data_IF_304301314157
#
_entry.id   IF_304301314157
#
_cell.length_a   1.000
_cell.length_b   1.000
_cell.length_c   1.000
_cell.angle_alpha   90.00
_cell.angle_beta   90.00
_cell.angle_gamma   90.00
#
_symmetry.space_group_name_H-M   'P 1'
#
loop_
_entity.id
_entity.type
_entity.pdbx_description
1 polymer ?
#
# COMPACT_ATOMS: atom_id res chain seq x y z
N UNK A 1 20.81 20.23 -15.52
CA UNK A 1 20.25 18.94 -15.58
C UNK A 1 19.93 18.44 -13.73
N UNK A 2 18.97 17.75 -13.52
CA UNK A 2 18.91 17.30 -12.30
C UNK A 2 19.56 16.12 -11.45
N UNK A 3 19.79 15.62 -10.74
CA UNK A 3 20.73 14.50 -10.23
C UNK A 3 19.54 13.74 -10.69
N UNK A 4 20.22 12.42 -10.46
CA UNK A 4 18.80 11.08 -11.08
C UNK A 4 17.84 10.69 -9.89
N UNK A 5 16.34 10.74 -10.25
CA UNK A 5 15.64 10.25 -9.46
C UNK A 5 15.23 8.69 -9.05
N UNK A 6 16.00 8.67 -7.88
CA UNK A 6 16.40 7.00 -8.03
C UNK A 6 14.41 6.45 -7.06
N UNK A 7 13.66 7.15 -6.37
CA UNK A 7 12.87 7.18 -5.80
C UNK A 7 11.46 7.58 -6.86
N UNK A 8 11.91 7.93 -7.67
CA UNK A 8 10.41 8.26 -8.50
C UNK A 8 10.85 7.28 -9.66
N UNK A 9 11.90 6.66 -10.44
CA UNK A 9 11.86 5.60 -10.70
C UNK A 9 11.95 4.19 -9.86
N UNK A 10 12.19 3.77 -8.34
CA UNK A 10 11.20 2.60 -8.23
C UNK A 10 9.82 2.80 -8.10
N UNK A 11 9.04 3.87 -7.66
CA UNK A 11 7.54 4.04 -7.64
C UNK A 11 7.01 3.54 -9.03
N UNK A 12 7.55 4.16 -10.34
CA UNK A 12 7.73 3.91 -11.56
C UNK A 12 7.57 2.24 -11.96
N UNK A 13 8.36 1.88 -11.41
CA UNK A 13 8.51 0.19 -11.55
C UNK A 13 7.53 -0.48 -10.85
N UNK A 14 7.15 -0.03 -9.60
CA UNK A 14 6.08 -0.72 -8.77
C UNK A 14 4.65 -0.64 -9.63
N UNK A 15 4.53 0.61 -9.82
CA UNK A 15 3.28 0.71 -10.72
C UNK A 15 3.20 0.02 -11.46
N UNK A 16 4.25 -0.45 -12.68
CA UNK A 16 4.22 -0.97 -13.64
C UNK A 16 4.22 -2.33 -13.36
N UNK A 17 3.88 -2.90 -12.32
CA UNK A 17 3.55 -4.09 -11.38
C UNK A 17 5.35 -5.07 -11.32
N UNK A 18 6.26 -4.74 -11.71
CA UNK A 18 7.67 -5.01 -10.96
C UNK A 18 7.60 -5.27 -9.77
N UNK A 19 8.16 -6.67 -9.19
CA UNK A 19 8.12 -7.10 -7.85
C UNK A 19 9.02 -6.41 -7.06
N UNK A 20 8.48 -5.94 -5.91
CA UNK A 20 9.15 -5.14 -5.01
C UNK A 20 10.92 -5.43 -4.77
N UNK A 21 11.01 -6.70 -4.76
CA UNK A 21 12.17 -7.07 -4.89
C UNK A 21 13.32 -6.86 -5.40
N UNK A 22 12.48 -6.82 -6.86
CA UNK A 22 13.33 -6.43 -8.20
C UNK A 22 13.49 -5.00 -8.45
N UNK A 23 12.27 -4.02 -8.31
CA UNK A 23 12.64 -2.70 -8.65
C UNK A 23 13.35 -2.03 -7.58
N UNK A 24 13.60 -2.43 -6.22
CA UNK A 24 14.91 -2.11 -5.26
C UNK A 24 16.63 -2.60 -5.71
N UNK A 25 16.13 -3.99 -6.06
CA UNK A 25 17.58 -4.22 -6.99
C UNK A 25 17.89 -3.50 -8.30
N UNK A 26 16.95 -3.15 -8.93
CA UNK A 26 17.16 -2.15 -10.19
C UNK A 26 17.40 -1.01 -9.99
N UNK A 27 16.56 -0.07 -8.82
CA UNK A 27 17.31 1.21 -8.11
C UNK A 27 18.50 1.07 -7.61
N UNK A 28 19.14 0.02 -6.70
CA UNK A 28 20.41 -0.01 -6.27
C UNK A 28 21.70 -0.17 -7.29
N UNK A 29 20.90 -1.32 -8.36
CA UNK A 29 22.24 -1.23 -9.83
C UNK A 29 22.33 -0.02 -9.95
N UNK A 30 21.63 0.83 -10.73
CA UNK A 30 21.52 1.94 -11.39
C UNK A 30 21.87 2.79 -10.37
N UNK A 31 22.13 3.18 -8.75
CA UNK A 31 22.57 4.08 -8.11
C UNK A 31 24.31 3.78 -8.55
N UNK A 32 24.41 2.60 -7.91
CA UNK A 32 25.93 1.82 -7.66
C UNK A 32 26.63 2.19 -9.40
N UNK A 33 25.92 2.20 -10.30
CA UNK A 33 26.64 2.27 -11.70
C UNK A 33 26.77 4.00 -11.79
N UNK A 34 25.51 4.94 -11.94
CA UNK A 34 25.89 6.30 -11.56
C UNK A 34 27.07 6.41 -10.52
N UNK A 35 27.38 5.54 -9.55
CA UNK A 35 28.50 6.17 -8.31
C UNK A 35 29.63 6.27 -9.11
N UNK A 36 29.80 4.96 -9.59
CA UNK A 36 31.16 4.68 -10.73
C UNK A 36 31.33 5.45 -12.11
N UNK A 37 30.31 6.09 -12.59
CA UNK A 37 29.96 7.12 -13.39
C UNK A 37 30.81 8.12 -13.10
N UNK A 38 30.54 8.82 -12.13
CA UNK A 38 30.74 9.69 -11.01
C UNK A 38 32.37 9.64 -11.05
N UNK A 39 32.58 8.84 -10.36
CA UNK A 39 33.81 8.61 -9.55
C UNK A 39 34.81 8.42 -10.65
N UNK A 40 34.27 7.53 -12.12
CA UNK A 40 35.35 7.98 -12.93
C UNK A 40 35.42 9.38 -13.94
N UNK A 41 34.23 9.87 -13.60
CA UNK A 41 34.72 11.40 -14.50
C UNK A 41 35.80 12.22 -13.61
N UNK A 42 35.68 11.57 -12.21
CA UNK A 42 36.39 12.86 -11.02
C UNK A 42 38.05 11.98 -11.12
N UNK A 43 38.29 10.87 -11.58
CA UNK A 43 39.44 10.26 -11.51
C UNK A 43 40.00 10.83 -13.11
N UNK A 44 39.16 11.31 -14.21
CA UNK A 44 39.52 11.77 -15.24
C UNK A 44 39.63 13.34 -14.84
N UNK A 45 40.09 14.55 -14.09
CA UNK A 45 39.91 15.62 -13.18
C UNK A 45 39.02 16.46 -13.71
N UNK A 46 37.66 15.57 -13.68
CA UNK A 46 36.27 16.74 -13.88
C UNK A 46 36.14 17.03 -12.10
N UNK A 47 35.79 18.25 -12.26
CA UNK A 47 35.15 18.95 -11.01
C UNK A 47 33.96 18.06 -10.67
N UNK A 48 33.65 17.87 -9.68
CA UNK A 48 32.62 16.60 -8.77
C UNK A 48 31.30 17.04 -9.65
N UNK A 49 30.65 18.76 -9.63
CA UNK A 49 29.72 19.02 -10.08
C UNK A 49 29.35 18.70 -11.94
N UNK A 50 30.41 18.88 -12.42
CA UNK A 50 30.46 18.55 -13.84
C UNK A 50 29.94 16.89 -13.67
N UNK A 51 31.02 16.16 -13.18
CA UNK A 51 31.01 14.69 -13.02
C UNK A 51 29.79 14.08 -12.75
N UNK A 52 28.79 14.60 -12.11
CA UNK A 52 27.37 14.32 -11.95
C UNK A 52 26.69 14.92 -13.27
N UNK A 53 26.61 15.77 -13.17
CA UNK A 53 26.21 16.19 -14.42
C UNK A 53 26.27 15.28 -15.95
N UNK A 54 27.39 14.43 -15.99
CA UNK A 54 27.81 14.05 -17.23
C UNK A 54 27.51 12.62 -16.93
N UNK A 55 27.73 12.04 -15.77
CA UNK A 55 26.98 10.60 -15.36
C UNK A 55 25.42 10.74 -15.13
N UNK A 56 24.61 11.25 -15.24
CA UNK A 56 23.47 11.95 -15.34
C UNK A 56 22.87 11.72 -16.89
N UNK A 57 23.56 12.51 -17.33
CA UNK A 57 23.51 12.05 -18.74
C UNK A 57 23.34 10.63 -19.89
N UNK A 58 24.82 9.85 -18.98
CA UNK A 58 25.34 8.63 -19.44
C UNK A 58 24.26 7.53 -18.74
N UNK A 59 23.78 7.84 -18.05
CA UNK A 59 23.09 6.69 -16.86
C UNK A 59 21.52 6.80 -18.14
N UNK A 60 21.51 7.37 -19.12
CA UNK A 60 20.43 7.12 -20.28
C UNK A 60 19.21 7.91 -19.64
N UNK A 61 17.55 7.53 -20.58
CA UNK A 61 16.44 8.10 -19.93
C UNK A 61 15.77 6.41 -18.94
N UNK A 62 15.27 6.96 -17.61
CA UNK A 62 14.60 6.07 -17.26
C UNK A 62 13.04 5.39 -17.63
N UNK A 63 12.96 6.51 -18.42
CA UNK A 63 11.47 5.38 -19.18
C UNK A 63 11.63 4.28 -20.15
N UNK A 64 12.51 4.34 -20.86
CA UNK A 64 13.12 3.14 -21.56
C UNK A 64 13.64 1.90 -20.68
N UNK A 65 14.08 1.98 -19.65
CA UNK A 65 14.57 0.63 -18.43
C UNK A 65 12.88 0.21 -18.10
N UNK A 66 12.44 1.76 -17.38
CA UNK A 66 10.65 0.80 -17.03
C UNK A 66 9.95 0.29 -18.21
N UNK A 67 10.03 0.26 -19.22
CA UNK A 67 9.68 0.08 -20.42
C UNK A 67 10.19 -1.19 -20.80
N UNK A 68 11.23 -1.60 -20.81
CA UNK A 68 11.88 -2.88 -21.10
C UNK A 68 11.81 -3.67 -19.57
N UNK A 69 11.52 -3.50 -18.45
CA UNK A 69 11.68 -3.86 -17.16
C UNK A 69 10.22 -4.68 -17.72
N UNK A 70 9.30 -3.78 -17.44
CA UNK A 70 8.11 -3.80 -17.55
C UNK A 70 7.47 -4.99 -18.27
N UNK A 71 8.19 -5.38 -19.66
CA UNK A 71 7.82 -5.73 -20.21
C UNK A 71 7.75 -7.97 -19.97
N UNK A 72 8.85 -7.98 -18.95
CA UNK A 72 9.26 -9.23 -18.76
C UNK A 72 8.73 -9.64 -17.58
N UNK A 73 7.96 -10.69 -18.31
CA UNK A 73 6.78 -11.35 -17.19
C UNK A 73 7.46 -12.05 -15.99
N UNK A 74 8.93 -12.46 -15.77
CA UNK A 74 9.59 -13.33 -14.48
C UNK A 74 9.87 -11.75 -13.95
N UNK A 75 9.83 -10.90 -14.07
CA UNK A 75 10.28 -9.12 -13.08
C UNK A 75 8.69 -8.72 -12.54
N UNK A 76 7.63 -9.44 -12.87
CA UNK A 76 6.33 -8.91 -12.00
C UNK A 76 5.61 -9.84 -11.13
N UNK A 77 5.04 -8.89 -10.01
CA UNK A 77 4.42 -9.58 -9.01
C UNK A 77 3.50 -10.50 -9.80
N UNK A 78 3.20 -11.73 -9.02
CA UNK A 78 1.94 -12.69 -9.31
C UNK A 78 0.76 -12.26 -10.01
N UNK A 79 0.11 -10.77 -9.29
CA UNK A 79 -1.25 -10.17 -9.52
C UNK A 79 -0.88 -9.68 -11.04
N UNK A 80 0.03 -9.06 -11.33
CA UNK A 80 0.08 -8.67 -12.74
C UNK A 80 0.72 -9.67 -13.85
N UNK A 81 1.50 -10.75 -13.18
CA UNK A 81 1.87 -12.30 -13.97
C UNK A 81 0.12 -12.74 -14.04
N UNK A 82 -0.34 -12.35 -13.53
CA UNK A 82 -2.11 -13.45 -13.68
C UNK A 82 -3.54 -12.62 -13.36
N UNK A 83 -3.25 -11.18 -14.20
CA UNK A 83 -4.92 -10.48 -14.03
C UNK A 83 -5.75 -11.01 -13.80
N UNK A 84 -6.64 -12.12 -14.64
CA UNK A 84 -7.61 -13.02 -13.90
C UNK A 84 -7.67 -13.26 -13.05
N UNK A 85 -6.67 -14.54 -12.74
CA UNK A 85 -6.42 -14.75 -11.06
C UNK A 85 -6.48 -13.98 -10.01
N UNK A 86 -5.97 -12.84 -10.40
CA UNK A 86 -6.05 -11.19 -9.41
C UNK A 86 -7.87 -10.94 -8.85
N UNK A 87 -8.10 -10.49 -10.37
CA UNK A 87 -9.25 -10.71 -10.61
C UNK A 87 -10.40 -11.36 -9.47
N UNK A 88 -10.39 -12.55 -9.76
CA UNK A 88 -11.22 -13.16 -8.72
C UNK A 88 -10.36 -13.49 -7.51
N UNK A 89 -9.37 -13.72 -7.34
CA UNK A 89 -9.13 -14.08 -5.41
C UNK A 89 -8.80 -12.86 -4.85
N UNK A 90 -8.69 -11.53 -5.32
CA UNK A 90 -8.94 -10.41 -4.51
C UNK A 90 -10.41 -10.16 -4.02
N UNK A 91 -10.98 -10.28 -4.67
CA UNK A 91 -12.87 -10.29 -4.37
C UNK A 91 -13.16 -11.15 -2.85
N UNK A 92 -12.50 -12.57 -3.27
CA UNK A 92 -12.98 -13.54 -2.39
C UNK A 92 -12.00 -13.54 -0.93
N UNK A 93 -10.85 -13.07 -1.60
CA UNK A 93 -10.57 -12.52 -0.01
C UNK A 93 -10.60 -11.64 0.87
N UNK A 94 -11.22 -10.26 0.01
CA UNK A 94 -12.37 -9.43 0.95
C UNK A 94 -13.56 -10.15 1.40
N UNK A 95 -14.10 -10.82 0.85
CA UNK A 95 -15.04 -11.43 1.09
C UNK A 95 -15.16 -11.98 2.16
N UNK A 96 -14.24 -12.72 2.19
CA UNK A 96 -14.09 -13.51 3.66
C UNK A 96 -13.36 -13.13 4.95
N UNK A 97 -12.25 -11.96 4.37
CA UNK A 97 -11.25 -10.96 5.38
C UNK A 97 -12.55 -9.84 6.36
N UNK A 98 -13.44 -9.29 5.36
CA UNK A 98 -13.75 -8.07 6.00
C UNK A 98 -14.82 -8.44 7.01
N UNK A 99 -15.73 -9.87 6.55
CA UNK A 99 -16.81 -10.38 7.89
C UNK A 99 -16.48 -11.10 8.92
N UNK A 100 -14.86 -11.65 8.50
CA UNK A 100 -14.57 -11.85 9.73
C UNK A 100 -13.60 -11.29 10.95
N UNK A 101 -12.93 -10.32 10.00
CA UNK A 101 -12.23 -8.94 11.34
C UNK A 101 -13.43 -8.35 12.11
N UNK A 102 -14.51 -8.53 12.36
CA UNK A 102 -15.50 -7.99 12.96
C UNK A 102 -15.94 -9.48 14.23
N UNK A 103 -15.94 -10.56 13.47
CA UNK A 103 -15.63 -11.37 14.14
C UNK A 103 -14.86 -11.76 15.70
N UNK A 104 -13.82 -11.59 14.86
CA UNK A 104 -12.43 -11.83 15.51
C UNK A 104 -11.95 -11.04 16.41
N UNK A 105 -12.42 -9.40 16.27
CA UNK A 105 -12.33 -8.54 17.19
C UNK A 105 -13.04 -8.65 18.14
N UNK A 106 -14.82 -8.49 17.82
CA UNK A 106 -15.51 -8.91 19.03
C UNK A 106 -15.40 -10.41 19.98
N UNK A 107 -14.95 -10.91 19.21
CA UNK A 107 -13.96 -13.02 20.40
C UNK A 107 -12.94 -12.12 21.10
N UNK A 108 -12.10 -10.91 20.79
CA UNK A 108 -11.29 -10.83 21.18
C UNK A 108 -11.36 -9.46 22.20
N UNK A 109 -12.41 -8.94 22.16
CA UNK A 109 -12.96 -7.81 23.17
C UNK A 109 -14.38 -8.24 23.52
N UNK A 110 -14.46 -9.66 23.83
CA UNK A 110 -16.06 -9.82 24.21
C UNK A 110 -16.12 -9.63 25.72
N UNK A 111 -15.71 -9.06 26.42
CA UNK A 111 -16.41 -8.68 28.22
C UNK A 111 -16.18 -7.16 27.78
N UNK A 112 -16.05 -6.30 26.81
CA UNK A 112 -16.31 -4.57 26.28
C UNK A 112 -17.40 -5.06 25.39
N UNK A 113 -17.87 -6.25 24.38
CA UNK A 113 -19.38 -6.07 23.85
C UNK A 113 -20.90 -6.58 24.72
N UNK A 114 -20.23 -7.21 25.70
CA UNK A 114 -20.99 -7.67 26.67
C UNK A 114 -21.28 -6.32 27.66
N UNK A 115 -20.33 -5.29 27.86
CA UNK A 115 -20.62 -4.63 29.19
C UNK A 115 -21.73 -3.41 28.45
N UNK A 116 -21.27 -3.39 27.05
CA UNK A 116 -21.43 -2.07 26.55
C UNK A 116 -23.10 -2.58 25.89
N UNK A 117 -23.21 -4.11 25.61
CA UNK A 117 -24.75 -4.69 25.13
C UNK A 117 -25.92 -4.85 26.13
N UNK A 118 -25.27 -4.94 27.79
CA UNK A 118 -25.88 -4.61 28.63
C UNK A 118 -26.19 -3.27 29.04
N UNK A 119 -25.48 -2.98 29.00
CA UNK A 119 -25.92 -0.99 29.03
C UNK A 119 -26.89 -0.75 28.06
N UNK A 120 -26.94 -1.10 26.67
CA UNK A 120 -27.97 -0.84 25.96
C UNK A 120 -29.51 -1.43 25.91
N UNK A 121 -29.30 -2.53 26.51
CA UNK A 121 -30.31 -3.48 26.92
C UNK A 121 -31.50 -2.85 28.00
N UNK A 122 -30.55 -2.28 28.87
CA UNK A 122 -30.98 -1.71 30.09
C UNK A 122 -31.68 0.09 30.12
N UNK A 123 -30.91 0.65 29.03
CA UNK A 123 -31.32 1.88 28.37
C UNK A 123 -32.44 1.66 27.57
N UNK A 124 -32.72 0.61 27.31
CA UNK A 124 -33.47 0.62 26.40
C UNK A 124 -35.13 0.19 27.06
N UNK A 125 -35.00 -1.21 27.73
CA UNK A 125 -36.06 -1.32 28.33
C UNK A 125 -36.60 -0.25 29.90
N UNK A 126 -35.74 1.19 30.43
CA UNK A 126 -36.03 1.78 30.96
C UNK A 126 -36.85 2.90 29.99
N UNK A 127 -36.27 3.22 28.85
CA UNK A 127 -37.56 3.74 28.16
C UNK A 127 -38.86 3.25 27.80
N UNK A 128 -38.29 2.13 27.42
CA UNK A 128 -39.66 1.48 27.17
C UNK A 128 -40.72 1.30 28.59
N UNK A 129 -40.55 1.58 29.53
CA UNK A 129 -40.70 1.26 30.51
C UNK A 129 -41.65 2.25 31.24
N UNK A 130 -40.88 3.89 30.71
CA UNK A 130 -41.14 5.29 30.87
C UNK A 130 -42.39 5.53 29.82
N UNK A 131 -42.46 4.97 28.74
CA UNK A 131 -43.41 5.35 27.91
C UNK A 131 -44.68 4.27 28.14
N UNK A 132 -44.55 3.22 28.70
CA UNK A 132 -45.38 2.34 29.12
C UNK A 132 -46.38 3.37 30.38
N UNK A 133 -45.78 3.63 31.32
CA UNK A 133 -45.84 4.39 31.78
C UNK A 133 -46.74 5.80 31.68
N UNK A 134 -46.28 6.58 31.16
CA UNK A 134 -47.26 7.52 30.36
C UNK A 134 -47.98 6.92 29.62
N UNK A 135 -48.59 6.05 28.49
CA UNK A 135 -49.37 5.67 28.15
C UNK A 135 -50.72 5.21 29.02
N UNK A 136 -50.39 4.32 30.10
CA UNK A 136 -51.09 4.12 31.19
C UNK A 136 -51.51 5.11 31.76
N UNK A 137 -50.63 6.14 31.90
CA UNK A 137 -51.70 7.30 33.00
C UNK A 137 -52.32 7.91 31.92
N UNK A 138 -52.50 8.01 30.30
CA UNK A 138 -53.16 8.20 29.46
C UNK A 138 -54.87 7.67 29.82
N UNK A 139 -54.25 6.66 29.68
CA UNK A 139 -55.43 5.54 29.28
C UNK A 139 -56.39 5.31 30.67
N UNK A 140 -56.21 5.50 32.09
CA UNK A 140 -56.59 5.68 33.29
C UNK A 140 -56.46 7.11 34.03
N UNK A 141 -55.78 8.04 33.58
CA UNK A 141 -56.19 9.54 34.19
C UNK A 141 -56.87 10.37 33.72
#
# INVERSE_FOLDING_TARGET
>A
MREPDFNELANRLLQNGVAPRHAHRMVNEMRDHYDDLVDAAVEAGQPIREARHAAGRELGRFDDLVYEVSTRRELKTWAFRYPHAAMVLYPLACLVALPAMPVFAGIANAPLLARWGASLLAAGLLTAGLLLVLQLSILFG
#
